data_IF_339752400360
#
_entry.id   IF_339752400360
#
_cell.length_a   1.000
_cell.length_b   1.000
_cell.length_c   1.000
_cell.angle_alpha   90.00
_cell.angle_beta   90.00
_cell.angle_gamma   90.00
#
_symmetry.space_group_name_H-M   'P 1'
#
loop_
_entity.id
_entity.type
_entity.pdbx_description
1 polymer ?
#
# COMPACT_ATOMS: atom_id res chain seq x y z
N UNK A 1 -19.06 -1.26 -5.80
CA UNK A 1 -18.11 -1.62 -6.64
C UNK A 1 -16.91 -2.25 -5.74
N UNK A 2 -16.21 -3.09 -5.91
CA UNK A 2 -14.90 -3.22 -5.27
C UNK A 2 -13.97 -2.51 -5.14
N UNK A 3 -13.27 -1.96 -4.79
CA UNK A 3 -11.94 -1.30 -4.76
C UNK A 3 -11.09 -2.30 -5.02
N UNK A 4 -9.93 -2.26 -6.29
CA UNK A 4 -9.01 -3.05 -6.23
C UNK A 4 -8.20 -3.04 -5.16
N UNK A 5 -7.06 -4.12 -4.40
CA UNK A 5 -6.47 -3.57 -3.61
C UNK A 5 -5.46 -2.21 -3.99
N UNK A 6 -4.88 -2.02 -5.25
CA UNK A 6 -3.98 -1.00 -5.52
C UNK A 6 -5.14 0.62 -5.29
N UNK A 7 -6.47 0.03 -5.32
CA UNK A 7 -7.18 1.45 -5.74
C UNK A 7 -7.31 1.79 -3.98
N UNK A 8 -7.88 1.01 -2.86
CA UNK A 8 -7.56 0.78 -1.49
C UNK A 8 -6.26 1.69 -0.96
N UNK A 9 -5.06 1.32 -1.21
CA UNK A 9 -4.03 1.81 -0.61
C UNK A 9 -3.74 3.13 -1.61
N UNK A 10 -3.86 3.42 -2.19
CA UNK A 10 -3.94 4.81 -3.28
C UNK A 10 -4.51 5.61 -2.47
N UNK A 11 -6.17 5.08 -2.03
CA UNK A 11 -6.73 6.01 -1.64
C UNK A 11 -6.49 6.21 0.05
N UNK A 12 -6.17 5.33 1.16
CA UNK A 12 -5.51 5.52 2.65
C UNK A 12 -3.98 6.98 2.41
N UNK A 13 -3.12 6.41 1.45
CA UNK A 13 -2.01 7.27 0.98
C UNK A 13 -2.73 8.35 0.96
N UNK A 14 -3.73 9.16 0.11
CA UNK A 14 -4.52 10.27 -0.03
C UNK A 14 -4.66 10.93 1.08
N UNK A 15 -5.44 10.05 1.74
CA UNK A 15 -6.39 10.60 3.06
C UNK A 15 -5.15 10.75 4.15
N UNK A 16 -3.59 10.52 4.00
CA UNK A 16 -2.98 10.38 5.23
C UNK A 16 -1.93 11.42 4.68
N UNK A 17 -2.11 12.14 3.55
CA UNK A 17 -0.95 13.28 3.19
C UNK A 17 0.66 12.42 2.20
N UNK A 18 0.42 11.30 2.03
CA UNK A 18 1.44 10.26 1.71
C UNK A 18 1.75 9.98 0.59
N UNK A 19 2.57 9.90 0.07
CA UNK A 19 3.51 9.46 -1.48
C UNK A 19 3.11 8.10 -1.13
N UNK A 20 3.43 7.33 -2.67
CA UNK A 20 4.03 6.16 -2.50
C UNK A 20 5.35 5.73 -2.18
N UNK A 21 6.06 6.90 -2.53
CA UNK A 21 7.71 6.38 -1.72
C UNK A 21 7.93 6.38 -0.25
N UNK A 22 6.82 7.23 -0.01
CA UNK A 22 7.03 7.13 1.81
C UNK A 22 6.23 5.48 2.52
N UNK A 23 5.26 5.29 1.92
CA UNK A 23 4.71 3.72 2.18
C UNK A 23 6.55 2.73 1.66
N UNK A 24 6.49 3.05 0.37
CA UNK A 24 7.67 2.05 -0.15
C UNK A 24 8.98 2.34 0.90
N UNK A 25 9.49 2.84 1.84
CA UNK A 25 10.28 3.70 2.91
C UNK A 25 9.95 2.87 3.92
N UNK A 26 8.87 2.91 4.51
CA UNK A 26 8.15 2.26 5.63
C UNK A 26 8.40 0.87 5.36
N UNK A 27 8.09 0.04 4.20
CA UNK A 27 8.36 -1.09 4.19
C UNK A 27 9.66 -1.83 3.80
N UNK A 28 10.62 -0.49 3.93
CA UNK A 28 12.19 -0.89 3.35
C UNK A 28 12.02 -1.53 1.80
N UNK A 29 11.47 -1.47 0.73
CA UNK A 29 11.32 -1.50 -0.40
C UNK A 29 11.31 -0.89 -1.28
N UNK A 30 11.82 -0.99 -2.66
CA UNK A 30 11.68 -0.27 -3.85
C UNK A 30 10.20 0.63 -4.39
N UNK A 31 10.38 1.72 -4.58
CA UNK A 31 8.95 2.33 -5.10
C UNK A 31 8.73 1.35 -6.67
N UNK A 32 9.22 1.33 -7.23
CA UNK A 32 9.28 0.70 -8.65
C UNK A 32 8.42 -1.09 -8.15
N UNK A 33 9.26 -1.73 -7.11
CA UNK A 33 8.54 -2.77 -6.55
C UNK A 33 7.26 -2.66 -5.97
N UNK A 34 7.07 -1.30 -5.38
CA UNK A 34 5.67 -1.34 -4.52
C UNK A 34 4.73 -0.88 -5.87
N UNK A 35 5.09 0.11 -6.65
CA UNK A 35 4.13 0.07 -8.01
C UNK A 35 3.42 -1.28 -8.68
N UNK A 36 4.69 -2.17 -8.99
CA UNK A 36 4.57 -3.60 -9.35
C UNK A 36 3.07 -4.46 -8.92
N UNK A 37 3.49 -4.52 -7.09
CA UNK A 37 2.74 -5.04 -6.46
C UNK A 37 1.33 -4.45 -6.35
N UNK A 38 1.11 -2.94 -6.19
CA UNK A 38 -0.37 -2.14 -6.87
C UNK A 38 -1.09 -2.27 -7.88
N UNK A 39 -0.34 -2.54 -9.12
CA UNK A 39 -0.67 -2.54 -10.51
C UNK A 39 -0.77 -4.33 -10.86
N UNK A 40 -0.75 -5.13 -9.71
CA UNK A 40 -1.23 -6.45 -9.75
C UNK A 40 -0.15 -7.12 -10.42
N UNK A 41 1.24 -6.66 -11.53
CA UNK A 41 1.81 -7.20 -11.36
C UNK A 41 3.48 -8.17 -11.09
N UNK A 42 3.18 -7.60 -9.82
CA UNK A 42 3.81 -8.70 -9.01
C UNK A 42 2.43 -9.22 -7.71
N UNK A 43 2.44 -10.53 -7.22
CA UNK A 43 1.68 -10.91 -6.09
C UNK A 43 2.41 -10.51 -5.05
N UNK A 44 3.34 -10.24 -4.56
CA UNK A 44 4.08 -9.87 -3.69
C UNK A 44 3.75 -10.02 -1.92
N UNK A 45 2.99 -11.01 -1.21
CA UNK A 45 2.22 -11.77 -0.49
C UNK A 45 2.51 -11.16 0.35
N UNK A 46 3.70 -11.11 1.13
CA UNK A 46 4.69 -10.62 2.14
C UNK A 46 4.58 -8.89 2.54
N UNK A 47 4.41 -8.66 1.63
CA UNK A 47 4.40 -6.97 1.30
C UNK A 47 2.97 -6.46 1.43
N UNK A 48 2.39 -7.05 0.77
CA UNK A 48 0.36 -6.82 0.78
C UNK A 48 -0.22 -7.23 2.57
N UNK A 49 0.51 -7.87 2.89
CA UNK A 49 0.36 -8.59 4.03
C UNK A 49 0.67 -7.45 5.14
N UNK A 50 1.80 -6.94 4.78
CA UNK A 50 2.34 -5.60 5.64
C UNK A 50 1.60 -4.20 5.79
N UNK A 51 1.58 -3.99 4.11
CA UNK A 51 0.44 -3.28 4.15
C UNK A 51 -0.97 -3.02 4.54
N UNK A 52 -1.41 -4.64 4.80
CA UNK A 52 -2.91 -4.27 5.17
C UNK A 52 -2.90 -4.57 6.68
N UNK A 53 -1.62 -4.58 7.39
CA UNK A 53 -1.58 -4.52 8.81
C UNK A 53 -1.36 -2.44 9.14
N UNK A 54 -1.02 -2.46 8.07
CA UNK A 54 -0.55 -0.22 8.76
C UNK A 54 -1.92 -0.29 7.97
N UNK A 55 -2.77 -0.37 6.71
CA UNK A 55 -4.25 0.24 6.48
C UNK A 55 -4.96 0.45 7.83
N UNK A 56 -4.97 -0.84 8.42
CA UNK A 56 -5.65 -1.49 9.44
C UNK A 56 -5.58 -0.81 10.81
N UNK A 57 -4.22 -0.51 11.61
CA UNK A 57 -3.90 0.08 12.15
C UNK A 57 -4.51 1.54 12.29
N UNK A 58 -4.89 2.66 11.51
CA UNK A 58 -5.45 3.77 11.83
C UNK A 58 -6.99 3.37 11.21
N UNK A 59 -7.37 2.50 11.55
CA UNK A 59 -9.16 2.71 11.77
C UNK A 59 -9.74 2.43 13.15
N UNK A 60 -8.92 2.87 13.90
CA UNK A 60 -9.28 2.65 15.43
C UNK A 60 -8.27 4.02 16.05
N UNK A 61 -8.78 5.44 15.74
CA UNK A 61 -8.25 6.60 16.14
C UNK A 61 -9.26 7.49 16.10
#
# INVERSE_FOLDING_TARGET
MELSFGKQVKTWLILNDMQQKDLAKMLGISNAYLSDILLGKRKGKKVREKIIKILDMKEVS
#
